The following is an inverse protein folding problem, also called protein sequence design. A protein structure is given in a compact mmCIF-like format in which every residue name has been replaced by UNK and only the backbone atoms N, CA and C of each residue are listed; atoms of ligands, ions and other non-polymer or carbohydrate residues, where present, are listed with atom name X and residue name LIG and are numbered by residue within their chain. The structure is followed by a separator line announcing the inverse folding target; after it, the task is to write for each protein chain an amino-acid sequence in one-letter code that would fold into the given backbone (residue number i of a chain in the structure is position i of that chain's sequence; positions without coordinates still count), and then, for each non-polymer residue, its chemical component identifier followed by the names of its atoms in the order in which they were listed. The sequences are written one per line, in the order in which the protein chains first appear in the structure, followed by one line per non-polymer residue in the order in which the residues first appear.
data_IF_298062119539
#
_entry.id   IF_298062119539
#
_cell.length_a   1.000
_cell.length_b   1.000
_cell.length_c   1.000
_cell.angle_alpha   90.00
_cell.angle_beta   90.00
_cell.angle_gamma   90.00
#
_symmetry.space_group_name_H-M   'P 1'
#
loop_
_entity.id
_entity.type
_entity.pdbx_description
1 polymer ?
#
# COMPACT_ATOMS: atom_id res chain seq x y z
N UNK A 1 -20.57 32.01 -17.88
CA UNK A 1 -21.14 30.39 -18.28
C UNK A 1 -19.66 29.66 -17.27
N UNK A 2 -19.89 29.36 -16.45
CA UNK A 2 -19.29 28.21 -15.72
C UNK A 2 -20.25 26.85 -15.84
N UNK A 3 -19.69 26.17 -17.09
CA UNK A 3 -20.29 24.95 -17.40
C UNK A 3 -19.05 24.19 -18.03
N UNK A 4 -18.41 23.75 -17.52
CA UNK A 4 -17.25 22.23 -17.65
C UNK A 4 -16.21 22.80 -17.35
N UNK A 5 -16.15 22.22 -15.69
CA UNK A 5 -15.20 21.74 -15.05
C UNK A 5 -15.41 20.04 -14.99
N UNK A 6 -14.49 20.14 -16.45
CA UNK A 6 -14.17 18.79 -17.28
C UNK A 6 -13.25 17.85 -16.35
N UNK A 7 -14.10 17.10 -15.50
CA UNK A 7 -14.07 15.98 -14.88
C UNK A 7 -12.47 15.26 -14.90
N UNK A 8 -11.70 15.96 -14.70
CA UNK A 8 -9.93 14.82 -14.71
C UNK A 8 -10.19 13.82 -13.93
N UNK A 9 -9.90 12.72 -14.49
CA UNK A 9 -9.23 11.49 -13.68
C UNK A 9 -7.91 11.33 -13.67
N UNK A 10 -7.44 10.81 -12.34
CA UNK A 10 -6.19 10.29 -12.97
C UNK A 10 -6.26 9.01 -13.30
N UNK A 11 -5.22 8.39 -14.08
CA UNK A 11 -5.36 7.50 -14.79
C UNK A 11 -3.91 6.43 -14.41
N UNK A 12 -4.33 5.55 -14.36
CA UNK A 12 -2.79 4.31 -14.43
C UNK A 12 -2.99 3.41 -15.11
N UNK A 13 -1.49 2.73 -15.83
CA UNK A 13 -1.62 1.80 -16.46
C UNK A 13 -0.77 1.03 -15.63
N UNK A 14 -1.22 -0.40 -16.18
CA UNK A 14 -0.58 -1.46 -15.90
C UNK A 14 -0.37 -2.89 -16.79
N UNK A 15 0.84 -2.84 -17.75
CA UNK A 15 1.47 -3.57 -18.53
C UNK A 15 2.23 -4.79 -17.97
N UNK A 16 1.75 -5.71 -18.66
CA UNK A 16 2.67 -6.93 -18.89
C UNK A 16 2.57 -7.58 -20.26
N UNK A 17 3.80 -8.41 -20.50
CA UNK A 17 4.23 -9.05 -21.44
C UNK A 17 5.43 -10.30 -21.38
N UNK A 18 5.13 -11.49 -22.13
CA UNK A 18 6.33 -12.18 -21.54
C UNK A 18 7.23 -11.68 -22.84
N UNK A 19 6.86 -11.23 -23.60
CA UNK A 19 7.63 -11.22 -25.15
C UNK A 19 8.36 -9.67 -25.25
N UNK A 20 7.62 -8.82 -24.89
CA UNK A 20 7.60 -7.21 -25.32
C UNK A 20 8.47 -6.51 -23.93
N UNK A 21 9.56 -5.48 -23.73
CA UNK A 21 10.29 -5.29 -23.28
C UNK A 21 9.94 -3.63 -22.86
N UNK A 22 9.10 -3.31 -23.73
CA UNK A 22 9.43 -1.82 -23.74
C UNK A 22 7.65 -1.21 -24.38
N UNK A 23 7.35 -0.32 -23.58
CA UNK A 23 5.78 0.32 -24.07
C UNK A 23 6.08 1.86 -23.77
N UNK A 24 5.80 2.56 -25.01
CA UNK A 24 5.44 3.81 -25.12
C UNK A 24 4.84 4.54 -25.28
N UNK A 25 4.30 5.55 -23.73
CA UNK A 25 2.58 6.03 -24.13
C UNK A 25 2.87 7.87 -24.29
N UNK A 26 2.06 7.67 -25.45
CA UNK A 26 1.89 9.38 -25.89
C UNK A 26 0.15 9.38 -25.96
N UNK A 27 -0.23 10.86 -26.12
CA UNK A 27 -1.44 11.19 -26.55
C UNK A 27 -1.89 12.36 -26.05
N UNK A 28 -3.07 12.67 -25.94
CA UNK A 28 -3.78 13.79 -25.36
C UNK A 28 -3.61 14.00 -23.34
N UNK A 29 -2.93 15.34 -23.10
CA UNK A 29 -2.66 15.11 -21.79
C UNK A 29 -1.24 14.50 -21.30
N UNK A 30 -0.41 13.80 -22.52
CA UNK A 30 0.81 13.32 -22.29
C UNK A 30 1.69 14.46 -23.07
N UNK A 31 2.84 15.54 -22.10
CA UNK A 31 3.50 16.09 -22.30
C UNK A 31 4.62 15.61 -23.15
N UNK A 32 5.39 15.04 -23.03
CA UNK A 32 6.41 13.75 -22.74
C UNK A 32 6.59 12.73 -23.28
N UNK A 33 6.62 11.90 -24.38
CA UNK A 33 6.56 10.25 -24.64
C UNK A 33 6.80 9.93 -22.70
N UNK A 34 6.43 8.94 -22.35
CA UNK A 34 6.76 8.17 -21.53
C UNK A 34 6.98 6.67 -21.98
N UNK A 35 7.88 6.36 -21.51
CA UNK A 35 7.97 5.14 -21.28
C UNK A 35 8.50 4.09 -20.09
N UNK A 36 8.14 2.68 -20.48
CA UNK A 36 7.92 1.62 -19.47
C UNK A 36 9.17 0.56 -19.60
N UNK A 37 9.74 -0.04 -18.73
CA UNK A 37 10.58 -1.37 -19.22
C UNK A 37 9.65 -2.40 -18.39
N UNK A 38 9.13 -3.08 -19.69
CA UNK A 38 8.19 -4.42 -19.37
C UNK A 38 8.39 -5.68 -18.38
N UNK A 39 9.57 -5.89 -18.72
CA UNK A 39 10.28 -7.08 -17.72
C UNK A 39 10.66 -6.81 -16.30
N UNK A 40 10.34 -5.78 -15.89
CA UNK A 40 9.81 -5.64 -14.49
C UNK A 40 8.65 -4.30 -14.29
N UNK A 41 7.35 -5.14 -14.01
CA UNK A 41 6.49 -3.65 -14.47
C UNK A 41 6.05 -3.73 -13.38
N UNK A 42 5.39 -2.33 -13.19
CA UNK A 42 4.53 -1.23 -11.93
C UNK A 42 3.68 -1.02 -12.01
N UNK A 43 3.01 -0.09 -12.04
CA UNK A 43 1.78 0.92 -12.09
C UNK A 43 2.41 2.09 -12.54
N UNK A 44 2.33 2.56 -13.53
CA UNK A 44 2.35 3.97 -14.10
C UNK A 44 1.53 4.75 -14.32
N UNK A 45 2.04 5.98 -13.55
CA UNK A 45 0.76 7.08 -13.75
C UNK A 45 0.89 8.06 -14.91
N UNK A 46 -0.41 8.13 -15.59
CA UNK A 46 0.06 8.76 -17.05
C UNK A 46 -1.05 10.02 -16.43
N UNK A 47 -1.10 10.77 -14.84
CA UNK A 47 -1.42 11.95 -15.04
C UNK A 47 -3.30 12.03 -15.13
N UNK A 48 -4.02 13.17 -15.01
CA UNK A 48 -4.77 13.47 -15.26
C UNK A 48 -5.35 13.86 -16.66
N UNK A 49 -6.90 13.13 -16.96
CA UNK A 49 -7.16 12.99 -17.94
C UNK A 49 -8.42 13.13 -17.69
N UNK A 50 -9.22 13.91 -19.16
CA UNK A 50 -10.44 14.09 -19.47
C UNK A 50 -10.98 12.82 -20.22
N UNK A 51 -12.59 12.72 -19.91
CA UNK A 51 -13.08 12.11 -20.73
C UNK A 51 -13.56 12.13 -22.28
N UNK A 52 -12.72 11.36 -23.24
CA UNK A 52 -12.63 11.39 -24.70
C UNK A 52 -11.10 11.66 -24.81
N UNK A 53 -10.32 12.00 -24.47
CA UNK A 53 -8.71 12.17 -24.55
C UNK A 53 -8.29 10.53 -24.79
N UNK A 54 -7.93 10.89 -25.73
CA UNK A 54 -6.74 9.25 -26.46
C UNK A 54 -5.72 9.42 -25.84
N UNK A 55 -5.07 8.11 -25.20
CA UNK A 55 -3.68 7.74 -25.25
C UNK A 55 -3.36 6.56 -26.02
N UNK A 56 -2.36 6.82 -26.54
CA UNK A 56 -1.64 5.89 -27.70
C UNK A 56 -0.67 4.96 -26.68
N UNK A 57 -0.56 3.71 -26.71
CA UNK A 57 0.22 3.34 -26.48
C UNK A 57 0.50 2.34 -27.04
N UNK A 58 2.72 2.25 -27.89
CA UNK A 58 3.08 1.81 -28.46
C UNK A 58 3.97 0.07 -28.46
N UNK A 59 4.11 -0.18 -28.31
CA UNK A 59 5.07 -1.62 -28.16
C UNK A 59 5.64 -2.20 -28.83
N UNK A 60 7.25 -1.93 -28.28
CA UNK A 60 8.49 -2.75 -28.49
C UNK A 60 8.27 -3.99 -28.80
N UNK A 61 8.13 -4.77 -29.94
CA UNK A 61 8.40 -5.99 -30.02
C UNK A 61 9.71 -7.31 -30.40
N UNK A 62 10.71 -5.63 -30.63
CA UNK A 62 12.12 -5.83 -31.24
C UNK A 62 12.04 -6.91 -32.19
N UNK A 63 13.14 -7.74 -32.26
CA UNK A 63 13.41 -9.18 -33.30
C UNK A 63 12.19 -10.06 -32.46
N UNK A 64 11.66 -10.25 -32.23
CA UNK A 64 10.44 -11.90 -31.62
C UNK A 64 10.96 -12.59 -32.58
N UNK A 65 11.40 -13.51 -31.57
CA UNK A 65 11.37 -15.27 -32.40
C UNK A 65 9.98 -15.78 -32.40
N UNK A 66 8.85 -15.62 -32.08
CA UNK A 66 7.56 -15.72 -31.65
C UNK A 66 6.50 -15.86 -32.88
N UNK A 67 5.60 -16.11 -33.11
CA UNK A 67 4.72 -16.33 -34.47
C UNK A 67 3.96 -15.66 -33.61
N UNK A 68 3.61 -15.83 -32.42
CA UNK A 68 2.01 -15.02 -31.80
C UNK A 68 3.01 -14.35 -30.38
N UNK A 69 2.53 -13.37 -30.16
CA UNK A 69 3.09 -12.66 -28.74
C UNK A 69 1.59 -11.85 -28.32
N UNK A 70 1.92 -11.39 -26.86
CA UNK A 70 0.50 -10.77 -26.07
C UNK A 70 0.98 -10.28 -25.39
N UNK A 71 0.26 -8.79 -24.83
CA UNK A 71 0.40 -7.50 -24.08
C UNK A 71 -0.80 -7.43 -23.06
N UNK A 72 -1.10 -7.93 -21.77
CA UNK A 72 -2.12 -7.45 -21.16
C UNK A 72 -1.67 -6.13 -20.58
N UNK A 73 -2.85 -4.89 -21.36
CA UNK A 73 -2.85 -3.93 -20.46
C UNK A 73 -4.60 -3.46 -19.33
N UNK A 74 -4.06 -2.72 -18.39
CA UNK A 74 -4.80 -2.62 -17.20
C UNK A 74 -5.45 -1.06 -16.97
N UNK A 75 -5.88 -0.40 -17.88
CA UNK A 75 -6.16 0.80 -17.36
C UNK A 75 -6.66 0.99 -16.69
N UNK A 76 -6.68 2.02 -15.25
CA UNK A 76 -8.17 1.90 -14.44
C UNK A 76 -7.80 3.88 -14.32
N UNK A 77 -9.37 4.35 -13.68
CA UNK A 77 -8.89 5.63 -13.44
C UNK A 77 -9.43 5.83 -12.01
N UNK A 78 -8.65 7.03 -11.24
CA UNK A 78 -9.21 7.22 -9.68
C UNK A 78 -10.45 8.05 -9.86
N UNK A 79 -11.48 7.57 -8.76
CA UNK A 79 -12.16 8.62 -8.36
C UNK A 79 -11.95 9.07 -7.05
N UNK A 80 -11.46 10.39 -7.19
CA UNK A 80 -10.94 11.06 -5.98
C UNK A 80 -11.52 11.64 -4.79
N UNK A 81 -13.39 11.30 -5.12
CA UNK A 81 -14.36 11.89 -4.34
C UNK A 81 -14.38 10.21 -3.70
N UNK A 82 -14.54 9.09 -4.11
CA UNK A 82 -14.73 8.10 -3.51
C UNK A 82 -13.40 7.32 -2.69
N UNK A 83 -12.30 7.87 -2.80
CA UNK A 83 -10.99 7.80 -2.72
C UNK A 83 -10.95 8.68 -1.49
N UNK A 84 -11.34 9.82 -1.19
CA UNK A 84 -11.34 10.50 -0.26
C UNK A 84 -12.36 10.38 1.04
N UNK A 85 -13.30 9.54 0.59
CA UNK A 85 -14.76 9.26 1.15
C UNK A 85 -13.88 8.54 2.48
N UNK A 86 -13.38 7.02 1.38
CA UNK A 86 -12.51 6.23 2.19
C UNK A 86 -11.74 6.07 2.79
N UNK A 87 -10.53 7.19 2.53
CA UNK A 87 -9.67 7.27 3.19
C UNK A 87 -10.03 8.28 4.62
N UNK A 88 -10.91 9.12 4.58
CA UNK A 88 -11.68 9.88 6.02
C UNK A 88 -12.28 8.81 6.65
N UNK A 89 -12.54 7.94 6.62
CA UNK A 89 -13.29 6.62 7.34
C UNK A 89 -12.04 6.14 8.02
N UNK A 90 -11.24 5.65 7.57
CA UNK A 90 -9.82 5.43 8.08
C UNK A 90 -9.24 6.12 8.90
N UNK A 91 -8.98 7.60 8.57
CA UNK A 91 -8.23 8.53 9.27
C UNK A 91 -9.20 8.67 10.49
N UNK A 92 -10.16 8.91 10.59
CA UNK A 92 -10.91 9.27 11.72
C UNK A 92 -10.63 8.43 13.17
N UNK A 93 -10.18 7.54 12.37
CA UNK A 93 -10.05 5.87 13.42
C UNK A 93 -9.01 5.22 13.74
N UNK A 94 -7.90 6.45 12.90
CA UNK A 94 -6.51 6.10 13.29
C UNK A 94 -5.99 6.10 14.52
N UNK A 95 -5.16 5.14 14.69
CA UNK A 95 -4.15 5.21 15.68
C UNK A 95 -3.56 6.69 15.94
N UNK A 96 -3.56 7.48 17.08
CA UNK A 96 -2.64 8.93 17.10
C UNK A 96 -1.83 8.19 18.11
N UNK A 97 -0.43 7.81 17.27
CA UNK A 97 0.54 7.59 18.00
C UNK A 97 1.00 9.09 18.82
N UNK A 98 1.79 8.61 20.24
CA UNK A 98 2.11 9.42 21.04
C UNK A 98 3.66 9.25 21.69
N UNK A 99 4.03 8.35 21.17
CA UNK A 99 5.34 7.73 21.85
C UNK A 99 6.02 6.71 20.34
N UNK A 100 6.85 6.77 19.83
CA UNK A 100 7.37 5.73 18.99
C UNK A 100 9.26 5.74 19.00
N UNK A 101 8.94 4.15 19.32
CA UNK A 101 10.94 4.17 18.86
C UNK A 101 11.29 2.77 17.75
N UNK A 102 12.73 2.38 17.80
CA UNK A 102 13.00 1.15 17.47
C UNK A 102 11.80 -0.14 17.94
N UNK A 103 11.78 -0.29 19.14
CA UNK A 103 10.62 -1.00 19.64
C UNK A 103 9.99 -1.17 20.65
N UNK A 104 9.42 0.20 20.32
CA UNK A 104 8.04 0.23 20.99
C UNK A 104 7.23 1.73 20.26
N UNK A 105 5.58 1.32 20.08
CA UNK A 105 5.36 2.15 19.66
C UNK A 105 3.50 2.30 20.94
N UNK A 106 3.45 3.77 21.15
CA UNK A 106 1.99 4.02 21.97
C UNK A 106 1.29 4.78 21.27
N UNK A 107 0.07 5.12 21.81
CA UNK A 107 -0.62 5.52 21.18
C UNK A 107 -2.29 5.45 21.61
N UNK A 108 -3.18 6.58 21.23
CA UNK A 108 -4.48 6.34 21.19
C UNK A 108 -5.62 6.16 20.08
N UNK A 109 -6.40 4.93 20.00
CA UNK A 109 -7.55 5.54 19.36
C UNK A 109 -8.62 5.24 19.77
N UNK A 110 -9.64 5.37 19.00
CA UNK A 110 -10.75 5.70 19.47
C UNK A 110 -12.18 5.37 18.34
N UNK A 111 -12.63 3.93 18.49
CA UNK A 111 -13.36 3.12 17.26
C UNK A 111 -14.60 3.08 18.07
N UNK A 112 -16.16 3.36 16.97
CA UNK A 112 -17.12 3.13 17.85
C UNK A 112 -18.03 1.71 17.26
N UNK A 113 -17.21 0.76 16.77
CA UNK A 113 -17.50 -0.61 16.71
C UNK A 113 -16.30 -1.46 16.83
N UNK A 114 -16.67 -2.69 16.82
CA UNK A 114 -15.61 -3.74 16.94
C UNK A 114 -14.43 -3.65 15.00
N UNK A 115 -13.69 -3.32 15.64
CA UNK A 115 -12.45 -3.09 14.39
C UNK A 115 -11.47 -3.45 14.63
N UNK A 116 -10.66 -3.67 13.39
CA UNK A 116 -9.25 -4.29 13.14
C UNK A 116 -8.43 -3.08 13.49
N UNK A 117 -7.43 -2.78 13.72
CA UNK A 117 -5.93 -2.16 14.07
C UNK A 117 -5.19 -3.00 12.88
N UNK A 118 -4.86 -2.21 11.57
CA UNK A 118 -4.53 -2.69 10.52
C UNK A 118 -3.40 -1.96 10.51
N UNK A 119 -2.17 -2.53 11.12
CA UNK A 119 -0.79 -1.70 10.86
C UNK A 119 0.23 -1.97 9.56
N UNK A 120 0.83 -0.84 9.36
CA UNK A 120 2.28 -0.81 8.38
C UNK A 120 3.37 -1.80 8.67
N UNK A 121 3.43 -2.51 9.84
CA UNK A 121 4.64 -3.31 10.41
C UNK A 121 4.36 -4.37 9.98
N UNK A 122 5.29 -5.12 9.13
CA UNK A 122 5.88 -6.71 8.80
C UNK A 122 5.27 -7.17 9.76
N UNK A 123 4.52 -8.37 10.05
CA UNK A 123 3.92 -9.25 10.77
C UNK A 123 5.36 -10.13 11.38
N UNK A 124 5.61 -9.86 12.71
CA UNK A 124 6.76 -11.10 13.41
C UNK A 124 5.89 -11.44 14.67
N UNK A 125 6.68 -12.64 15.66
CA UNK A 125 6.35 -13.14 16.50
C UNK A 125 7.05 -12.18 18.01
N UNK A 126 7.81 -11.51 17.47
CA UNK A 126 8.99 -10.47 18.38
C UNK A 126 7.74 -9.35 18.85
N UNK A 127 6.38 -9.29 17.92
CA UNK A 127 5.71 -7.97 18.47
C UNK A 127 4.48 -8.80 19.31
N UNK A 128 4.68 -7.70 20.47
CA UNK A 128 3.35 -7.96 20.94
C UNK A 128 2.57 -6.83 21.29
N UNK A 129 1.23 -6.66 20.84
CA UNK A 129 0.23 -5.63 21.09
C UNK A 129 -0.57 -5.82 21.98
N UNK A 130 -0.36 -4.31 23.16
CA UNK A 130 -1.38 -4.49 24.06
C UNK A 130 -2.60 -3.49 24.21
N UNK A 131 -3.69 -3.26 24.41
CA UNK A 131 -4.57 -2.56 24.49
C UNK A 131 -4.92 -2.16 26.10
N UNK A 132 -5.31 -1.48 26.35
CA UNK A 132 -5.33 -0.75 28.12
C UNK A 132 -4.82 -1.75 29.08
N UNK A 133 -3.03 -2.26 28.70
CA UNK A 133 -2.30 -3.14 29.29
C UNK A 133 -2.26 -4.35 29.26
N UNK A 134 -3.40 -4.85 28.28
CA UNK A 134 -3.83 -6.42 28.65
C UNK A 134 -3.14 -6.90 27.13
N UNK A 135 -2.66 -7.61 27.34
CA UNK A 135 -2.07 -8.68 26.07
C UNK A 135 -3.27 -8.68 24.75
N UNK A 136 -3.56 -8.69 23.92
CA UNK A 136 -4.65 -8.50 22.60
C UNK A 136 -3.45 -9.82 21.68
N UNK A 137 -4.60 -10.48 21.15
CA UNK A 137 -4.52 -11.54 20.24
C UNK A 137 -3.88 -10.99 18.56
N UNK A 138 -2.96 -11.06 18.10
CA UNK A 138 -2.61 -10.57 16.51
C UNK A 138 -2.28 -11.78 15.61
N UNK A 139 -2.56 -11.42 13.91
CA UNK A 139 -3.00 -12.29 13.08
C UNK A 139 -2.53 -11.41 11.95
N UNK A 140 -1.75 -11.89 10.71
CA UNK A 140 -1.66 -11.45 9.57
C UNK A 140 -2.71 -10.85 8.76
N UNK A 141 -2.69 -9.82 8.29
CA UNK A 141 -3.43 -9.35 7.33
C UNK A 141 -2.97 -9.37 5.80
N UNK A 142 -3.64 -9.81 4.90
CA UNK A 142 -2.51 -10.14 3.36
C UNK A 142 -1.34 -11.02 3.49
N UNK A 143 -1.44 -11.60 4.77
CA UNK A 143 -0.40 -12.36 4.67
C UNK A 143 1.31 -12.02 5.66
N UNK A 144 1.16 -10.89 5.50
CA UNK A 144 2.25 -9.70 5.94
C UNK A 144 1.84 -8.69 6.78
N UNK A 145 0.78 -7.97 7.10
CA UNK A 145 1.04 -6.86 8.20
C UNK A 145 0.39 -7.29 9.36
N UNK A 146 1.05 -6.57 10.25
CA UNK A 146 0.35 -7.06 12.34
C UNK A 146 -0.78 -6.28 12.21
N UNK A 147 -1.79 -7.36 12.59
CA UNK A 147 -2.91 -7.00 13.07
C UNK A 147 -3.72 -7.21 14.52
N UNK A 148 -4.63 -6.22 15.05
CA UNK A 148 -5.24 -7.02 15.79
C UNK A 148 -6.76 -6.18 15.97
N UNK A 149 -7.61 -6.90 16.86
CA UNK A 149 -8.78 -6.31 17.31
C UNK A 149 -8.98 -5.54 18.37
N UNK A 150 -9.73 -4.37 17.71
CA UNK A 150 -10.05 -2.99 19.24
C UNK A 150 -11.29 -3.38 19.15
N UNK A 151 -12.11 -3.35 20.51
CA UNK A 151 -13.75 -3.23 20.84
C UNK A 151 -13.87 -1.69 20.57
N UNK A 152 -14.91 -1.63 20.40
CA UNK A 152 -15.67 -0.24 20.51
C UNK A 152 -15.15 0.88 21.78
N UNK A 153 -14.88 1.85 22.11
CA UNK A 153 -14.19 2.50 23.16
C UNK A 153 -13.28 3.74 22.72
N UNK A 154 -12.59 4.38 23.79
CA UNK A 154 -11.08 5.06 23.55
C UNK A 154 -10.57 4.13 24.45
N UNK A 155 -9.19 3.72 23.68
CA UNK A 155 -8.17 2.73 23.89
C UNK A 155 -6.98 3.53 23.62
N UNK A 156 -6.04 2.93 25.02
CA UNK A 156 -4.41 2.79 24.62
C UNK A 156 -3.86 1.86 24.42
N UNK A 157 -2.80 2.05 23.03
CA UNK A 157 -2.50 0.65 22.48
C UNK A 157 -0.88 1.08 22.30
N UNK A 158 -0.30 -0.21 22.94
CA UNK A 158 1.27 -0.09 23.07
C UNK A 158 1.53 -1.53 22.18
N UNK A 159 2.69 -1.24 21.46
CA UNK A 159 3.36 -2.44 20.70
C UNK A 159 4.88 -2.42 21.19
N UNK A 160 5.27 -3.66 21.65
CA UNK A 160 6.46 -3.99 22.18
C UNK A 160 7.17 -4.60 21.21
N UNK A 161 8.13 -4.55 20.33
CA UNK A 161 9.26 -5.74 20.00
C UNK A 161 10.50 -6.46 21.38
N UNK A 162 9.76 -7.28 20.98
CA UNK A 162 11.51 -8.48 21.56
C UNK A 162 11.97 -9.18 20.40
N UNK A 163 13.16 -9.01 20.16
CA UNK A 163 13.66 -9.98 18.96
C UNK A 163 13.95 -11.08 19.61
N UNK A 164 13.70 -12.36 18.66
CA UNK A 164 13.77 -14.17 19.14
C UNK A 164 14.99 -13.86 19.33
N UNK A 165 15.16 -14.74 20.37
CA UNK A 165 16.68 -15.22 20.85
C UNK A 165 17.38 -14.47 21.90
N UNK A 166 17.03 -12.91 21.99
CA UNK A 166 17.37 -12.07 23.30
C UNK A 166 17.50 -12.57 24.33
N UNK A 167 16.29 -13.27 24.80
CA UNK A 167 16.56 -14.30 26.17
C UNK A 167 17.51 -15.23 26.02
N UNK A 168 17.53 -15.82 25.42
CA UNK A 168 18.65 -17.10 25.29
C UNK A 168 20.01 -16.14 24.95
N UNK A 169 20.43 -15.60 23.73
CA UNK A 169 21.57 -15.14 24.43
C UNK A 169 21.91 -14.14 25.52
N UNK A 170 21.42 -13.55 26.01
CA UNK A 170 21.37 -13.25 27.14
C UNK A 170 21.71 -14.19 28.77
N UNK A 171 21.48 -15.17 28.52
CA UNK A 171 21.89 -16.49 29.48
C UNK A 171 22.69 -16.64 29.27
N UNK A 172 23.24 -17.17 27.55
CA UNK A 172 24.58 -17.46 27.02
C UNK A 172 25.67 -16.61 27.78
N UNK A 173 25.19 -15.13 27.59
CA UNK A 173 26.46 -14.58 27.59
C UNK A 173 26.19 -14.16 29.03
N UNK A 174 25.60 -14.16 30.23
CA UNK A 174 25.67 -14.34 31.53
C UNK A 174 26.05 -15.38 32.07
N UNK A 175 26.12 -16.39 31.95
CA UNK A 175 27.15 -17.78 31.87
C UNK A 175 28.60 -17.72 31.71
N UNK A 176 28.96 -17.10 30.79
CA UNK A 176 30.35 -17.04 30.47
C UNK A 176 31.01 -15.76 31.11
N UNK A 177 30.71 -15.27 32.19
CA UNK A 177 31.65 -14.53 33.17
C UNK A 177 31.77 -15.21 34.03
#
# INVERSE_FOLDING_TARGET
SAASDVYKRQVYIYLTSPEIKTAEFSGDGIKNTLSQNIEEPYIMDLGYHKKGEEIKVSLDAGSMSATESYASIYAYSVDETVFAKGYRLLADSALQVTDWGETHITGTITVRENSYLCTSIPYDTGWSVYIDGEKAETFKLGEALLTTTVKPGKHTVELRYTPKGLAIGAAVSGTCV
#
